data_IF_047391525517
#
_entry.id   IF_047391525517
#
_cell.length_a   1.000
_cell.length_b   1.000
_cell.length_c   1.000
_cell.angle_alpha   90.00
_cell.angle_beta   90.00
_cell.angle_gamma   90.00
#
_symmetry.space_group_name_H-M   'P 1'
#
loop_
_entity.id
_entity.type
_entity.pdbx_description
1 polymer ?
#
# COMPACT_ATOMS: atom_id res chain seq x y z
N UNK A 1 -12.49 -26.37 -35.72
CA UNK A 1 -12.11 -26.23 -34.13
C UNK A 1 -11.23 -25.31 -33.91
N UNK A 2 -11.88 -24.10 -33.16
CA UNK A 2 -10.93 -23.21 -32.82
C UNK A 2 -12.17 -22.66 -31.84
N UNK A 3 -11.27 -23.09 -30.64
CA UNK A 3 -11.95 -22.71 -29.04
C UNK A 3 -11.61 -21.49 -28.54
N UNK A 4 -12.54 -20.58 -29.12
CA UNK A 4 -12.08 -18.72 -28.77
C UNK A 4 -11.65 -18.94 -26.73
N UNK A 5 -10.49 -18.61 -27.16
CA UNK A 5 -9.86 -18.40 -25.54
C UNK A 5 -10.35 -16.76 -25.03
N UNK A 6 -11.79 -17.04 -24.34
CA UNK A 6 -11.93 -16.42 -23.69
C UNK A 6 -10.84 -15.50 -23.10
N UNK A 7 -9.89 -14.51 -23.21
CA UNK A 7 -9.26 -13.22 -22.68
C UNK A 7 -10.57 -12.90 -20.99
N UNK A 8 -10.62 -13.14 -20.31
CA UNK A 8 -11.35 -12.54 -19.22
C UNK A 8 -10.10 -11.60 -18.75
N UNK A 9 -10.02 -10.06 -19.21
CA UNK A 9 -9.59 -8.95 -18.93
C UNK A 9 -10.75 -8.42 -17.76
N UNK A 10 -9.96 -9.13 -16.58
CA UNK A 10 -10.16 -8.57 -15.03
C UNK A 10 -9.88 -7.03 -14.74
N UNK A 11 -10.85 -6.12 -15.49
CA UNK A 11 -10.48 -4.65 -15.54
C UNK A 11 -10.74 -4.54 -13.91
N UNK A 12 -9.22 -4.50 -13.34
CA UNK A 12 -9.14 -3.54 -11.71
C UNK A 12 -9.82 -2.05 -12.44
N UNK A 13 -10.90 -2.13 -11.74
CA UNK A 13 -11.97 -0.98 -12.01
C UNK A 13 -10.56 -0.03 -11.23
N UNK A 14 -10.66 0.94 -11.33
CA UNK A 14 -9.86 2.33 -11.03
C UNK A 14 -10.76 3.06 -10.30
N UNK A 15 -11.58 2.79 -10.48
CA UNK A 15 -12.82 3.49 -9.02
C UNK A 15 -12.82 2.91 -7.58
N UNK A 16 -12.22 1.89 -7.53
CA UNK A 16 -12.69 0.95 -6.29
C UNK A 16 -11.31 1.74 -5.22
N UNK A 17 -11.43 1.98 -4.28
CA UNK A 17 -9.99 2.45 -3.47
C UNK A 17 -9.66 0.79 -3.12
N UNK A 18 -7.77 0.83 -2.75
CA UNK A 18 -7.78 -0.27 -2.53
C UNK A 18 -8.24 -0.87 -0.84
N UNK A 19 -8.13 -1.70 -0.38
CA UNK A 19 -8.16 -1.64 1.04
C UNK A 19 -7.41 -1.12 1.77
N UNK A 20 -7.97 -0.37 2.81
CA UNK A 20 -7.05 0.78 4.04
C UNK A 20 -5.93 -0.39 4.13
N UNK A 21 -5.75 -1.85 4.55
CA UNK A 21 -4.22 -2.29 4.97
C UNK A 21 -3.51 -1.98 4.01
N UNK A 22 -3.75 -2.55 2.67
CA UNK A 22 -2.95 -2.49 1.51
C UNK A 22 -2.49 -1.04 1.32
N UNK A 23 -3.56 0.11 0.95
CA UNK A 23 -2.67 1.31 0.82
C UNK A 23 -1.89 2.01 2.07
N UNK A 24 -2.44 1.62 3.11
CA UNK A 24 -1.31 2.27 4.64
C UNK A 24 0.10 1.56 4.50
N UNK A 25 0.41 -0.03 3.97
CA UNK A 25 1.72 -0.41 3.78
C UNK A 25 1.95 0.23 2.75
N UNK A 26 1.43 0.36 1.09
CA UNK A 26 1.98 1.01 0.31
C UNK A 26 2.60 2.39 0.55
N UNK A 27 2.00 3.30 1.45
CA UNK A 27 2.67 4.77 2.08
C UNK A 27 3.73 4.73 2.61
N UNK A 28 3.82 3.27 3.31
CA UNK A 28 4.54 3.22 4.81
C UNK A 28 5.84 2.83 3.88
N UNK A 29 5.87 1.69 3.12
CA UNK A 29 6.65 1.25 2.33
C UNK A 29 7.60 2.01 1.41
N UNK A 30 6.55 3.16 0.52
CA UNK A 30 6.83 4.61 -0.12
C UNK A 30 8.13 5.21 0.38
N UNK A 31 7.74 5.49 1.74
CA UNK A 31 8.61 6.19 3.01
C UNK A 31 9.87 5.77 3.66
N UNK A 32 9.68 4.57 3.72
CA UNK A 32 10.32 3.59 4.20
C UNK A 32 12.01 3.78 2.99
N UNK A 33 11.42 3.10 1.79
CA UNK A 33 12.12 3.35 0.26
C UNK A 33 12.92 4.96 0.22
N UNK A 34 12.19 5.77 0.86
CA UNK A 34 12.81 7.06 0.16
C UNK A 34 13.53 7.69 1.43
N UNK A 35 13.67 7.48 3.05
CA UNK A 35 14.37 7.37 3.99
C UNK A 35 15.43 6.51 4.03
N UNK A 36 15.81 5.64 3.38
CA UNK A 36 16.51 4.37 3.37
C UNK A 36 17.20 4.87 1.78
N UNK A 37 16.59 5.95 0.90
CA UNK A 37 17.64 6.12 -0.93
C UNK A 37 18.25 7.74 -0.12
N UNK A 38 17.48 8.36 0.99
CA UNK A 38 18.00 9.90 0.84
C UNK A 38 19.14 9.66 1.66
N UNK A 39 18.67 8.93 3.10
CA UNK A 39 19.46 9.36 4.50
C UNK A 39 20.31 8.05 4.95
N UNK A 40 20.31 6.79 4.15
CA UNK A 40 21.04 5.55 4.67
C UNK A 40 20.02 4.95 5.63
N UNK A 41 19.20 6.19 6.34
CA UNK A 41 18.51 5.41 7.31
C UNK A 41 16.87 5.64 7.51
N UNK A 42 16.34 4.20 8.56
CA UNK A 42 14.85 4.30 8.44
C UNK A 42 14.33 4.63 10.11
N UNK A 43 13.52 5.50 10.36
CA UNK A 43 13.12 5.97 11.87
C UNK A 43 12.61 4.03 12.50
N UNK A 44 13.31 3.88 13.63
CA UNK A 44 12.53 2.83 13.86
C UNK A 44 11.17 2.43 14.28
N UNK A 45 10.37 3.03 14.27
CA UNK A 45 9.07 3.31 14.50
C UNK A 45 8.33 2.75 13.39
N UNK A 46 9.27 3.05 12.24
CA UNK A 46 8.24 2.99 10.85
C UNK A 46 8.04 1.43 10.43
N UNK A 47 9.43 0.64 11.20
CA UNK A 47 9.08 -1.09 10.75
C UNK A 47 7.95 -1.53 12.02
N UNK A 48 7.95 -1.35 13.35
CA UNK A 48 6.62 -1.50 13.69
C UNK A 48 5.34 -1.18 12.80
N UNK A 49 4.65 0.02 12.72
CA UNK A 49 4.13 0.62 11.81
C UNK A 49 4.22 -0.12 10.50
N UNK A 50 4.94 -0.71 9.65
CA UNK A 50 4.78 -1.91 8.53
C UNK A 50 3.88 -3.25 8.95
N UNK A 51 4.93 -3.25 9.95
CA UNK A 51 4.17 -4.97 10.72
C UNK A 51 3.12 -5.03 10.90
N UNK A 52 2.16 -3.51 11.39
CA UNK A 52 1.13 -3.66 11.76
C UNK A 52 0.15 -3.80 10.64
N UNK A 53 0.61 -2.92 9.91
CA UNK A 53 0.10 -3.01 8.83
C UNK A 53 -0.10 -4.76 7.62
N UNK A 54 0.89 -5.14 7.96
CA UNK A 54 1.22 -6.52 7.29
C UNK A 54 -0.06 -7.25 7.97
N UNK A 55 0.25 -7.11 9.22
CA UNK A 55 -0.54 -8.46 10.34
C UNK A 55 -2.10 -8.30 9.62
N UNK A 56 -2.73 -6.66 9.21
CA UNK A 56 -4.24 -7.20 8.95
C UNK A 56 -4.54 -6.71 7.49
N UNK A 57 -3.34 -6.94 6.35
CA UNK A 57 -3.82 -7.28 5.18
C UNK A 57 -5.20 -8.27 5.14
N UNK A 58 -5.96 -8.57 4.18
CA UNK A 58 -6.97 -9.00 3.89
C UNK A 58 -6.16 -10.55 3.41
N UNK A 59 -7.31 -11.55 3.85
CA UNK A 59 -6.69 -13.32 3.92
C UNK A 59 -6.44 -13.32 1.90
N UNK A 60 -5.23 -14.16 1.98
CA UNK A 60 -4.99 -14.23 0.09
C UNK A 60 -6.73 -15.25 -0.40
N UNK A 61 -6.61 -14.36 -1.77
CA UNK A 61 -7.98 -15.45 -2.31
C UNK A 61 -9.19 -14.60 -1.36
N UNK A 62 -9.42 -13.66 -1.45
CA UNK A 62 -10.88 -13.09 -0.16
C UNK A 62 -10.98 -11.77 -1.16
N UNK A 63 -12.05 -11.40 -1.24
CA UNK A 63 -12.72 -10.37 -2.26
C UNK A 63 -11.89 -9.45 -2.27
N UNK A 64 -11.41 -8.84 -1.25
CA UNK A 64 -10.77 -7.66 -0.71
C UNK A 64 -9.31 -7.58 -0.69
N UNK A 65 -8.80 -8.95 -0.89
CA UNK A 65 -7.22 -9.14 -1.14
C UNK A 65 -6.73 -8.77 -2.44
N UNK A 66 -6.05 -7.84 -2.84
CA UNK A 66 -5.52 -7.55 -3.90
C UNK A 66 -4.57 -8.73 -4.10
N UNK A 67 -4.04 -9.26 -5.31
CA UNK A 67 -2.91 -9.71 -6.69
C UNK A 67 -1.65 -9.42 -5.67
N UNK A 68 -0.87 -10.38 -6.30
CA UNK A 68 0.93 -9.84 -6.31
C UNK A 68 1.02 -8.58 -6.97
N UNK A 69 0.55 -8.62 -8.62
CA UNK A 69 0.72 -7.69 -9.72
C UNK A 69 -0.56 -6.50 -8.65
N UNK A 70 -1.33 -6.31 -8.18
CA UNK A 70 -2.10 -5.22 -7.99
C UNK A 70 -1.59 -4.74 -6.67
N UNK A 71 -0.94 -5.19 -6.12
CA UNK A 71 0.18 -4.65 -4.92
C UNK A 71 1.32 -3.95 -5.40
N UNK A 72 2.12 -4.81 -5.84
CA UNK A 72 3.74 -4.16 -7.12
C UNK A 72 2.90 -2.72 -8.07
N UNK A 73 1.83 -3.17 -8.23
CA UNK A 73 1.29 -1.68 -9.51
C UNK A 73 0.71 -0.85 -8.32
N UNK A 74 0.71 -0.79 -6.84
CA UNK A 74 0.31 0.07 -5.94
C UNK A 74 1.32 0.60 -5.58
N UNK A 75 2.13 -0.18 -5.05
CA UNK A 75 3.53 0.43 -4.44
C UNK A 75 4.33 1.56 -5.57
N UNK A 76 3.93 1.01 -6.50
CA UNK A 76 4.76 1.72 -7.85
C UNK A 76 4.46 2.97 -8.03
N UNK A 77 2.85 3.03 -7.84
CA UNK A 77 2.55 4.22 -7.90
C UNK A 77 2.47 5.44 -7.13
N UNK A 78 2.75 5.52 -5.50
CA UNK A 78 3.16 6.14 -4.53
C UNK A 78 3.63 7.36 -5.09
N UNK A 79 5.02 7.39 -5.92
CA UNK A 79 5.87 8.63 -6.07
C UNK A 79 4.93 9.08 -7.16
N UNK A 80 4.15 9.03 -8.11
CA UNK A 80 2.98 9.33 -8.71
C UNK A 80 2.05 10.27 -8.33
N UNK A 81 1.26 9.52 -6.83
CA UNK A 81 0.38 10.20 -6.06
C UNK A 81 1.01 11.41 -5.29
N UNK A 82 2.52 11.11 -5.11
CA UNK A 82 2.71 12.03 -4.21
C UNK A 82 3.05 13.31 -5.03
N UNK A 83 3.61 13.12 -6.64
CA UNK A 83 3.73 14.14 -7.39
C UNK A 83 2.57 15.19 -7.28
N UNK A 84 1.58 14.11 -8.07
CA UNK A 84 0.39 14.87 -7.83
C UNK A 84 -0.11 15.73 -7.29
N UNK A 85 -0.05 15.20 -5.71
CA UNK A 85 -0.94 16.36 -4.65
C UNK A 85 0.15 15.75 -3.54
N UNK A 86 0.80 16.46 -3.27
CA UNK A 86 1.85 16.43 -1.71
C UNK A 86 1.33 16.52 -0.74
N UNK A 87 0.30 17.39 -0.19
CA UNK A 87 -0.46 17.70 1.00
C UNK A 87 -1.32 16.11 1.45
N UNK A 88 -2.09 15.97 -0.14
CA UNK A 88 -2.78 14.82 -0.06
C UNK A 88 -2.35 13.41 0.86
N UNK A 89 -0.87 13.07 -0.29
CA UNK A 89 0.11 11.97 0.37
C UNK A 89 0.58 12.08 1.93
N UNK A 90 0.86 13.40 2.14
CA UNK A 90 1.62 13.54 3.44
C UNK A 90 0.37 13.25 4.74
N UNK A 91 -0.76 13.73 4.32
CA UNK A 91 -2.06 13.54 5.07
C UNK A 91 -2.20 11.93 5.29
N UNK A 92 -2.68 11.27 4.26
CA UNK A 92 -3.13 9.95 4.64
C UNK A 92 -1.90 8.99 5.14
N UNK A 93 -0.40 9.58 5.01
CA UNK A 93 0.65 8.84 5.30
C UNK A 93 0.61 8.86 6.89
N UNK A 94 0.23 10.25 7.17
CA UNK A 94 0.09 10.33 8.53
C UNK A 94 -0.92 9.96 9.58
N UNK A 95 -2.60 10.03 8.49
CA UNK A 95 -3.36 9.43 8.79
C UNK A 95 -3.07 7.54 9.45
N UNK A 96 -2.46 7.14 7.99
CA UNK A 96 -2.03 5.33 8.19
C UNK A 96 -0.80 4.95 9.27
N UNK A 97 -0.02 6.21 9.77
CA UNK A 97 0.81 6.30 10.81
C UNK A 97 0.13 6.20 12.30
N UNK A 98 -1.17 7.31 12.00
CA UNK A 98 -1.64 7.98 13.31
C UNK A 98 -2.50 6.07 13.81
N UNK A 99 -3.32 5.63 12.90
CA UNK A 99 -4.11 4.73 13.29
C UNK A 99 -3.13 3.32 13.37
N UNK A 100 -2.36 3.21 12.87
CA UNK A 100 -1.17 1.94 13.58
C UNK A 100 -1.03 2.41 14.91
N UNK A 101 -0.35 3.29 15.51
CA UNK A 101 0.13 4.00 16.56
C UNK A 101 -1.20 3.49 17.86
N UNK A 102 -1.95 4.24 17.24
CA UNK A 102 -3.53 4.07 18.00
C UNK A 102 -3.78 2.52 18.59
N UNK A 103 -4.24 1.56 17.09
CA UNK A 103 -3.97 0.43 17.29
C UNK A 103 -2.68 -0.50 18.11
N UNK A 104 -2.34 -0.11 18.71
CA UNK A 104 -0.72 -0.20 19.28
C UNK A 104 0.28 -0.74 18.30
N UNK A 105 0.55 0.09 17.08
CA UNK A 105 1.88 -0.10 16.41
C UNK A 105 3.13 0.16 17.53
N UNK A 106 3.63 -0.11 18.81
CA UNK A 106 4.55 0.52 19.38
C UNK A 106 5.82 0.05 19.68
N UNK A 107 7.07 -0.13 19.65
CA UNK A 107 8.29 -0.59 19.98
C UNK A 107 8.26 -1.44 21.09
#
# INVERSE_FOLDING_TARGET
MIAGLLFALVLTDPGVPPPRAELCLAHVNAMIAEAQRETGMVAGPSWFIRSWWTARLPEEGSPEALTEEQRAALDASMPGRKAADPDAYRTELQGCAAEAIEGGALP
#
